data_IF_756646321638
#
_entry.id   IF_756646321638
#
_cell.length_a   1.000
_cell.length_b   1.000
_cell.length_c   1.000
_cell.angle_alpha   90.00
_cell.angle_beta   90.00
_cell.angle_gamma   90.00
#
_symmetry.space_group_name_H-M   'P 1'
#
loop_
_entity.id
_entity.type
_entity.pdbx_description
1 polymer ?
#
# COMPACT_ATOMS: atom_id res chain seq x y z
N UNK A 1 0.61 -7.35 -33.23
CA UNK A 1 0.92 -5.61 -33.38
C UNK A 1 -0.34 -5.22 -34.04
N UNK A 2 -1.59 -4.54 -33.37
CA UNK A 2 -2.50 -3.81 -34.10
C UNK A 2 -2.00 -2.56 -34.72
N UNK A 3 -2.43 -1.80 -35.86
CA UNK A 3 -1.97 -0.57 -36.14
C UNK A 3 -2.54 0.59 -36.17
N UNK A 4 -2.56 1.85 -36.16
CA UNK A 4 -2.84 3.09 -35.16
C UNK A 4 -4.20 3.74 -36.06
N UNK A 5 -4.45 3.17 -37.32
CA UNK A 5 -5.70 4.01 -38.03
C UNK A 5 -7.02 3.52 -38.17
N UNK A 6 -7.46 2.42 -37.71
CA UNK A 6 -8.32 2.00 -37.79
C UNK A 6 -8.37 0.51 -36.30
N UNK A 7 -9.27 0.45 -35.97
CA UNK A 7 -9.75 -1.04 -35.09
C UNK A 7 -9.52 -2.39 -36.10
N UNK A 8 -8.35 -2.89 -36.03
CA UNK A 8 -8.37 -4.53 -36.19
C UNK A 8 -8.58 -5.69 -35.73
N UNK A 9 -9.03 -6.46 -35.85
CA UNK A 9 -9.80 -7.51 -35.54
C UNK A 9 -8.81 -9.38 -35.85
N UNK A 10 -8.89 -9.80 -34.81
CA UNK A 10 -7.82 -11.02 -34.75
C UNK A 10 -8.93 -12.06 -34.55
N UNK A 11 -8.72 -13.21 -35.16
CA UNK A 11 -9.77 -14.57 -35.04
C UNK A 11 -8.71 -15.16 -33.95
N UNK A 12 -9.16 -16.45 -32.67
CA UNK A 12 -8.13 -17.25 -32.35
C UNK A 12 -9.26 -18.28 -31.69
N UNK A 13 -8.69 -19.38 -32.16
CA UNK A 13 -7.35 -19.86 -33.07
C UNK A 13 -8.03 -19.28 -34.78
N UNK A 14 -6.87 -18.73 -35.37
CA UNK A 14 -7.26 -18.83 -36.46
C UNK A 14 -7.60 -19.57 -37.45
N UNK A 15 -8.35 -20.26 -37.59
CA UNK A 15 -9.36 -21.60 -38.56
C UNK A 15 -10.69 -21.42 -38.80
N UNK A 16 -11.40 -22.19 -39.37
CA UNK A 16 -13.04 -22.06 -39.34
C UNK A 16 -13.47 -21.91 -38.43
N UNK A 17 -13.21 -22.68 -37.02
CA UNK A 17 -14.32 -22.22 -36.13
C UNK A 17 -13.41 -21.30 -34.71
N UNK A 18 -13.33 -20.55 -35.04
CA UNK A 18 -12.97 -19.85 -33.71
C UNK A 18 -13.44 -19.49 -32.42
N UNK A 19 -12.79 -19.46 -31.44
CA UNK A 19 -13.33 -19.40 -30.22
C UNK A 19 -13.31 -18.11 -29.76
N UNK A 20 -12.83 -16.94 -29.92
CA UNK A 20 -12.59 -15.59 -29.53
C UNK A 20 -12.56 -14.79 -30.98
N UNK A 21 -12.50 -13.17 -30.38
CA UNK A 21 -12.54 -11.98 -31.58
C UNK A 21 -11.44 -11.25 -30.45
N UNK A 22 -9.76 -10.86 -31.11
CA UNK A 22 -9.19 -9.90 -30.66
C UNK A 22 -9.26 -8.87 -31.18
N UNK A 23 -9.72 -7.68 -30.59
CA UNK A 23 -10.36 -6.29 -31.26
C UNK A 23 -9.06 -5.49 -30.31
N UNK A 24 -8.13 -4.42 -31.54
CA UNK A 24 -7.49 -3.59 -30.46
C UNK A 24 -7.20 -2.56 -32.05
N UNK A 25 -6.37 -1.36 -31.05
CA UNK A 25 -6.13 -0.54 -31.94
C UNK A 25 -4.57 0.31 -31.06
N UNK A 26 -3.76 0.58 -31.84
CA UNK A 26 -2.88 1.38 -31.09
C UNK A 26 -2.72 2.73 -31.09
N UNK A 27 -1.88 3.61 -30.51
CA UNK A 27 -1.55 4.80 -30.93
C UNK A 27 -1.17 5.30 -32.05
N UNK A 28 -1.48 6.04 -32.66
CA UNK A 28 -0.32 6.83 -34.21
C UNK A 28 0.48 7.46 -33.64
N UNK A 29 0.23 8.01 -32.15
CA UNK A 29 1.92 8.69 -31.50
C UNK A 29 1.95 8.75 -30.27
N UNK A 30 2.60 9.34 -29.86
CA UNK A 30 2.89 9.40 -28.08
C UNK A 30 1.77 9.45 -27.97
N UNK A 31 0.61 10.33 -27.99
CA UNK A 31 -0.30 10.72 -27.23
C UNK A 31 -1.71 10.40 -28.33
N UNK A 32 -2.65 9.97 -27.66
CA UNK A 32 -4.39 10.04 -28.71
C UNK A 32 -5.05 10.61 -27.50
N UNK A 33 -5.72 11.78 -28.43
CA UNK A 33 -6.73 12.58 -27.92
C UNK A 33 -8.11 12.13 -28.53
N UNK A 34 -7.98 10.95 -29.17
CA UNK A 34 -9.52 10.67 -29.95
C UNK A 34 -9.68 9.43 -28.88
N UNK A 35 -11.22 9.42 -28.77
CA UNK A 35 -11.88 8.34 -27.92
C UNK A 35 -11.84 6.98 -28.68
N UNK A 36 -10.94 5.84 -28.92
CA UNK A 36 -10.62 5.06 -29.74
C UNK A 36 -11.89 4.27 -29.63
N UNK A 37 -12.06 3.61 -28.63
CA UNK A 37 -14.00 2.84 -28.08
C UNK A 37 -14.66 2.99 -29.07
N UNK A 38 -15.09 4.02 -29.57
CA UNK A 38 -16.36 4.42 -30.64
C UNK A 38 -16.25 3.52 -31.76
N UNK A 39 -14.95 3.31 -32.11
CA UNK A 39 -14.57 2.03 -33.23
C UNK A 39 -14.85 0.68 -32.90
N UNK A 40 -14.92 0.24 -31.73
CA UNK A 40 -15.01 -1.23 -31.26
C UNK A 40 -16.40 -1.81 -31.98
N UNK A 41 -16.82 -1.97 -32.75
CA UNK A 41 -17.87 -2.76 -33.15
C UNK A 41 -17.93 -3.66 -34.00
N UNK A 42 -18.08 -5.06 -32.90
CA UNK A 42 -18.37 -6.42 -33.04
C UNK A 42 -19.24 -6.73 -34.18
N UNK A 43 -18.81 -7.49 -35.19
CA UNK A 43 -20.06 -8.19 -35.75
C UNK A 43 -21.00 -8.93 -35.11
N UNK A 44 -21.33 -9.72 -34.04
CA UNK A 44 -22.18 -10.50 -33.76
C UNK A 44 -21.46 -11.21 -32.08
N UNK A 45 -22.51 -11.63 -31.22
CA UNK A 45 -21.91 -11.96 -30.05
C UNK A 45 -22.26 -13.20 -30.25
N UNK A 46 -21.78 -13.95 -30.85
CA UNK A 46 -21.85 -15.69 -31.26
C UNK A 46 -20.19 -16.66 -30.51
N UNK A 47 -19.68 -15.56 -30.24
CA UNK A 47 -18.26 -15.77 -29.58
C UNK A 47 -17.53 -14.68 -29.03
N UNK A 48 -16.95 -15.02 -27.69
CA UNK A 48 -16.20 -13.76 -27.09
C UNK A 48 -15.51 -13.08 -27.82
N UNK A 49 -16.00 -11.14 -28.11
CA UNK A 49 -15.27 -10.39 -27.85
C UNK A 49 -14.13 -9.94 -26.69
N UNK A 50 -12.94 -9.58 -27.21
CA UNK A 50 -11.67 -9.24 -26.34
C UNK A 50 -11.31 -7.96 -27.04
N UNK A 51 -11.48 -6.97 -26.21
CA UNK A 51 -11.33 -5.29 -26.47
C UNK A 51 -10.07 -5.30 -26.16
N UNK A 52 -8.78 -4.69 -26.81
CA UNK A 52 -7.73 -4.53 -26.21
C UNK A 52 -7.32 -2.65 -26.23
N UNK A 53 -7.52 -2.39 -25.09
CA UNK A 53 -7.14 -0.83 -25.35
C UNK A 53 -6.30 -0.29 -24.28
N UNK A 54 -5.22 0.64 -24.83
CA UNK A 54 -4.77 1.51 -24.08
C UNK A 54 -5.22 2.84 -23.44
N UNK A 55 -5.51 3.48 -21.89
CA UNK A 55 -6.42 4.31 -22.01
C UNK A 55 -6.22 4.38 -20.62
N UNK A 56 -6.20 5.51 -19.80
CA UNK A 56 -5.91 6.15 -18.45
C UNK A 56 -7.83 6.56 -17.85
N UNK A 57 -8.47 6.00 -18.55
CA UNK A 57 -9.64 5.68 -18.10
C UNK A 57 -10.35 7.29 -17.42
N UNK A 58 -10.12 8.42 -18.13
CA UNK A 58 -10.02 9.83 -18.18
C UNK A 58 -10.45 10.50 -18.94
N UNK A 59 -12.15 10.28 -19.25
CA UNK A 59 -13.04 11.13 -19.78
C UNK A 59 -12.67 12.64 -20.45
N UNK A 60 -12.17 13.02 -19.11
CA UNK A 60 -12.10 15.04 -19.55
C UNK A 60 -10.33 14.92 -20.23
N UNK A 61 -9.70 13.55 -20.23
CA UNK A 61 -8.79 13.28 -20.40
C UNK A 61 -8.17 13.96 -21.80
N UNK A 62 -7.09 13.93 -22.62
CA UNK A 62 -6.51 14.40 -23.79
C UNK A 62 -4.91 13.56 -24.35
N UNK A 63 -4.79 12.59 -23.56
CA UNK A 63 -3.48 12.24 -23.66
C UNK A 63 -3.76 10.35 -23.83
N UNK A 64 -4.24 10.09 -23.78
CA UNK A 64 -4.69 8.62 -23.37
C UNK A 64 -5.93 8.05 -24.04
N UNK A 65 -6.45 8.14 -24.94
CA UNK A 65 -7.58 7.57 -25.44
C UNK A 65 -8.70 8.09 -24.68
N UNK A 66 -9.29 9.06 -24.33
CA UNK A 66 -10.48 9.19 -23.59
C UNK A 66 -11.60 8.30 -23.43
N UNK A 67 -11.73 8.42 -22.07
CA UNK A 67 -13.37 7.27 -22.37
C UNK A 67 -13.49 7.21 -20.77
N UNK A 68 -14.72 6.87 -20.50
CA UNK A 68 -15.38 6.16 -18.94
C UNK A 68 -15.11 4.39 -19.06
N UNK A 69 -15.46 4.17 -17.92
CA UNK A 69 -16.38 2.96 -17.71
C UNK A 69 -17.32 2.44 -18.44
N UNK A 70 -18.00 3.43 -18.37
CA UNK A 70 -19.93 3.75 -18.71
C UNK A 70 -19.58 3.23 -20.33
N UNK A 71 -18.85 4.07 -20.37
CA UNK A 71 -18.58 4.06 -22.14
C UNK A 71 -18.32 2.70 -22.60
N UNK A 72 -17.39 1.90 -22.32
CA UNK A 72 -16.90 0.42 -22.24
C UNK A 72 -18.26 -0.64 -22.05
N UNK A 73 -18.51 -0.20 -20.62
CA UNK A 73 -19.92 -1.14 -20.90
C UNK A 73 -20.89 -1.12 -21.48
N UNK A 74 -20.84 0.19 -22.64
CA UNK A 74 -22.00 -0.06 -23.08
C UNK A 74 -21.91 -0.66 -24.81
N UNK A 75 -20.29 -1.34 -25.13
CA UNK A 75 -20.03 -2.45 -26.18
C UNK A 75 -20.45 -3.50 -25.73
N UNK A 76 -20.46 -4.05 -26.92
CA UNK A 76 -20.30 -5.56 -27.33
C UNK A 76 -19.55 -6.67 -26.98
N UNK A 77 -18.46 -5.48 -26.28
CA UNK A 77 -16.91 -6.38 -25.72
C UNK A 77 -17.10 -6.92 -24.28
N UNK A 78 -17.31 -8.15 -24.21
CA UNK A 78 -17.04 -9.33 -23.04
C UNK A 78 -16.23 -8.94 -22.12
N UNK A 79 -14.71 -8.67 -22.63
CA UNK A 79 -13.72 -8.46 -21.96
C UNK A 79 -12.55 -7.48 -22.32
N UNK A 80 -12.89 -6.41 -21.71
CA UNK A 80 -11.48 -5.19 -22.04
C UNK A 80 -10.21 -5.62 -21.40
N UNK A 81 -9.18 -5.81 -22.40
CA UNK A 81 -7.69 -5.76 -21.26
C UNK A 81 -7.29 -4.85 -21.54
N UNK A 82 -7.10 -3.56 -20.48
CA UNK A 82 -6.39 -2.25 -20.37
C UNK A 82 -4.83 -2.22 -19.59
N UNK A 83 -4.52 -1.11 -20.60
CA UNK A 83 -2.94 -0.85 -20.87
C UNK A 83 -3.42 0.31 -20.89
N UNK A 84 -1.91 1.25 -19.96
CA UNK A 84 -1.48 2.31 -19.37
C UNK A 84 -1.10 2.61 -18.36
N UNK A 85 -1.79 1.69 -17.04
CA UNK A 85 -1.73 1.91 -15.87
C UNK A 85 -0.61 0.61 -15.13
N UNK A 86 0.04 0.71 -14.60
CA UNK A 86 1.02 -0.37 -13.96
C UNK A 86 0.41 -0.80 -12.89
N UNK A 87 -0.55 -0.54 -12.29
CA UNK A 87 -1.09 -1.19 -11.05
C UNK A 87 -2.20 -1.77 -11.13
N UNK A 88 -2.31 -3.41 -11.38
CA UNK A 88 -3.12 -3.63 -11.44
C UNK A 88 -4.73 -4.00 -10.41
N UNK A 89 -5.69 -4.19 -11.38
CA UNK A 89 -6.81 -3.43 -10.62
C UNK A 89 -8.06 -4.10 -11.76
N UNK A 90 -9.04 -4.33 -11.26
CA UNK A 90 -10.41 -4.53 -11.74
C UNK A 90 -11.15 -3.19 -11.78
N UNK A 91 -12.16 -3.00 -13.02
CA UNK A 91 -12.48 -1.49 -13.35
C UNK A 91 -14.13 -1.41 -12.64
N UNK A 92 -14.50 -0.79 -11.97
CA UNK A 92 -15.85 -0.85 -11.65
C UNK A 92 -16.91 -0.52 -12.58
N UNK A 93 -18.09 -0.93 -13.16
CA UNK A 93 -18.91 -1.27 -13.45
C UNK A 93 -18.81 -1.03 -14.93
N UNK A 94 -17.44 -1.92 -15.59
CA UNK A 94 -17.25 -2.75 -17.27
C UNK A 94 -16.43 -3.46 -17.13
N UNK A 95 -17.01 -4.81 -18.24
CA UNK A 95 -16.12 -5.79 -17.68
C UNK A 95 -14.59 -5.66 -17.92
N UNK A 96 -13.47 -4.69 -17.47
CA UNK A 96 -12.57 -4.38 -18.01
C UNK A 96 -11.76 -4.38 -16.64
N UNK A 97 -10.20 -4.75 -17.38
CA UNK A 97 -8.79 -4.63 -16.09
C UNK A 97 -8.06 -4.29 -16.75
N UNK A 98 -7.13 -3.56 -15.81
CA UNK A 98 -5.73 -3.29 -16.30
C UNK A 98 -4.90 -4.72 -15.58
N UNK A 99 -3.69 -4.94 -16.60
CA UNK A 99 -3.01 -6.10 -15.81
C UNK A 99 -2.03 -5.08 -14.81
N UNK A 100 -1.68 -4.25 -15.11
CA UNK A 100 -0.62 -3.34 -14.45
C UNK A 100 0.85 -3.96 -15.49
N UNK A 101 2.03 -3.71 -14.74
CA UNK A 101 3.13 -3.95 -15.48
C UNK A 101 3.31 -5.54 -14.93
N UNK A 102 4.63 -6.36 -15.80
CA UNK A 102 4.85 -7.71 -15.42
C UNK A 102 5.80 -7.47 -14.71
N UNK A 103 6.80 -6.59 -14.61
CA UNK A 103 7.73 -6.27 -13.97
C UNK A 103 8.10 -5.08 -13.23
N UNK A 104 8.21 -4.11 -12.26
CA UNK A 104 7.86 -2.94 -12.00
C UNK A 104 9.77 -2.43 -12.39
N UNK A 105 10.04 -1.53 -12.96
CA UNK A 105 11.45 -0.64 -13.41
C UNK A 105 11.86 0.13 -12.61
N UNK A 106 11.65 0.45 -11.59
CA UNK A 106 11.67 1.82 -10.21
C UNK A 106 10.70 1.60 -9.12
N UNK A 107 11.50 2.08 -8.26
CA UNK A 107 11.88 2.31 -6.90
C UNK A 107 10.21 2.39 -6.57
N UNK A 108 9.33 3.42 -7.45
CA UNK A 108 7.95 3.81 -7.46
C UNK A 108 6.92 2.92 -8.00
N UNK A 109 7.40 1.58 -8.25
CA UNK A 109 6.58 0.58 -8.97
C UNK A 109 6.52 -0.14 -8.11
N UNK A 110 6.19 -0.42 -6.96
CA UNK A 110 6.29 -1.14 -5.70
C UNK A 110 5.05 -2.05 -5.58
N UNK A 111 3.92 -2.55 -6.35
CA UNK A 111 3.13 -2.90 -7.12
C UNK A 111 4.07 -4.38 -7.49
N UNK A 112 3.02 -5.45 -7.16
CA UNK A 112 3.18 -6.32 -7.46
C UNK A 112 3.13 -7.04 -9.08
N UNK A 113 4.29 -7.40 -9.83
CA UNK A 113 4.28 -7.25 -11.04
C UNK A 113 3.74 -8.95 -11.53
N UNK A 114 2.64 -8.85 -12.70
CA UNK A 114 2.06 -10.04 -13.40
C UNK A 114 1.33 -9.85 -14.45
N UNK A 115 0.30 -10.86 -14.50
CA UNK A 115 -0.13 -10.39 -15.70
C UNK A 115 -2.14 -11.31 -15.08
N UNK A 116 -2.68 -10.82 -15.98
CA UNK A 116 -4.34 -11.28 -15.59
C UNK A 116 -4.66 -12.74 -16.10
N UNK A 117 -5.12 -13.65 -15.35
CA UNK A 117 -5.85 -15.37 -16.00
C UNK A 117 -7.02 -14.77 -16.49
N UNK A 118 -7.49 -14.77 -17.06
CA UNK A 118 -8.99 -14.42 -17.72
C UNK A 118 -9.78 -15.11 -18.38
N UNK A 119 -10.79 -15.56 -17.84
CA UNK A 119 -12.01 -16.95 -18.41
C UNK A 119 -13.09 -15.76 -18.70
N UNK A 120 -13.47 -16.26 -20.22
CA UNK A 120 -14.46 -15.34 -20.79
C UNK A 120 -15.45 -16.30 -21.87
N UNK A 121 -16.50 -16.02 -21.58
CA UNK A 121 -17.48 -16.76 -22.61
C UNK A 121 -18.58 -15.10 -23.20
N UNK A 122 -18.50 -15.79 -24.37
CA UNK A 122 -20.11 -14.47 -25.23
C UNK A 122 -21.07 -13.97 -23.93
N UNK A 123 -21.42 -13.04 -23.65
CA UNK A 123 -22.46 -12.61 -22.78
C UNK A 123 -22.44 -12.37 -21.45
N UNK A 124 -21.24 -13.31 -20.86
CA UNK A 124 -21.30 -13.47 -19.43
C UNK A 124 -20.15 -12.56 -18.75
N UNK A 125 -19.64 -12.87 -17.85
CA UNK A 125 -19.17 -11.49 -16.87
C UNK A 125 -17.51 -12.42 -16.84
N UNK A 126 -16.44 -11.94 -17.05
CA UNK A 126 -15.22 -12.40 -16.81
C UNK A 126 -14.99 -13.01 -15.63
N UNK A 127 -14.34 -13.75 -15.39
CA UNK A 127 -13.90 -14.36 -14.23
C UNK A 127 -12.31 -13.92 -14.49
N UNK A 128 -11.70 -13.32 -13.01
CA UNK A 128 -10.67 -12.40 -13.53
C UNK A 128 -9.76 -13.13 -12.30
N UNK A 129 -8.69 -13.61 -12.17
CA UNK A 129 -7.19 -13.98 -11.35
C UNK A 129 -6.50 -12.88 -11.64
N UNK A 130 -5.28 -12.41 -10.13
CA UNK A 130 -4.18 -11.94 -11.23
C UNK A 130 -3.01 -13.12 -10.42
N UNK A 131 -1.43 -13.25 -11.64
CA UNK A 131 -1.01 -13.91 -11.73
C UNK A 131 0.24 -13.40 -11.22
N UNK A 132 0.88 -13.66 -10.65
CA UNK A 132 2.38 -12.72 -10.17
C UNK A 132 3.13 -13.32 -10.92
N UNK A 133 3.80 -12.59 -11.62
CA UNK A 133 5.47 -13.15 -12.21
C UNK A 133 6.25 -12.08 -11.95
N UNK A 134 6.37 -11.19 -11.63
CA UNK A 134 8.30 -10.31 -11.67
C UNK A 134 9.19 -11.00 -10.67
N UNK A 135 9.92 -11.42 -11.23
CA UNK A 135 10.88 -12.03 -10.81
C UNK A 135 11.45 -10.92 -9.68
N UNK A 136 11.66 -9.50 -9.34
CA UNK A 136 12.07 -8.57 -8.60
C UNK A 136 11.11 -7.99 -8.18
N UNK A 137 10.62 -7.88 -7.33
CA UNK A 137 10.13 -7.19 -6.07
C UNK A 137 10.28 -5.85 -5.89
N UNK A 138 9.78 -4.14 -6.11
CA UNK A 138 10.27 -3.21 -5.16
C UNK A 138 9.63 -2.76 -3.86
N UNK A 139 10.20 -2.60 -3.02
CA UNK A 139 9.94 -2.79 -1.83
C UNK A 139 10.43 -0.93 -1.10
N UNK A 140 9.34 -0.36 -0.88
CA UNK A 140 9.17 0.96 0.07
C UNK A 140 8.75 0.93 1.55
N UNK A 141 9.97 0.20 2.27
CA UNK A 141 9.53 0.52 4.24
C UNK A 141 9.79 0.99 4.92
N UNK A 142 8.68 1.90 5.52
CA UNK A 142 9.03 2.72 6.43
C UNK A 142 9.25 1.94 8.04
N UNK A 143 10.39 2.77 8.50
CA UNK A 143 10.79 1.93 9.82
C UNK A 143 10.14 3.50 10.64
N UNK A 144 9.53 3.29 11.81
CA UNK A 144 9.30 4.66 12.57
C UNK A 144 9.72 4.11 13.87
N UNK A 145 11.06 4.74 13.83
CA UNK A 145 12.16 5.16 15.06
C UNK A 145 11.83 5.69 16.05
N UNK A 146 10.02 5.63 16.62
CA UNK A 146 9.75 5.84 17.58
C UNK A 146 9.28 4.26 18.38
N UNK A 147 9.49 3.23 17.67
CA UNK A 147 8.97 2.42 18.00
C UNK A 147 9.74 0.83 17.66
N UNK A 148 11.02 1.60 16.59
CA UNK A 148 11.73 0.43 16.29
C UNK A 148 12.88 0.50 17.48
N UNK A 149 13.11 -1.09 18.02
CA UNK A 149 14.13 -1.40 19.06
C UNK A 149 14.80 -2.29 18.54
N UNK A 150 15.91 -2.68 19.50
CA UNK A 150 16.66 -4.04 18.92
C UNK A 150 16.42 -5.40 19.88
N UNK A 151 16.71 -6.30 19.85
CA UNK A 151 15.73 -7.68 20.62
C UNK A 151 15.58 -7.52 22.00
N UNK A 152 16.79 -6.87 22.97
CA UNK A 152 16.49 -6.80 24.16
C UNK A 152 15.89 -5.56 24.43
N UNK A 153 14.40 -5.16 23.75
CA UNK A 153 13.56 -3.94 23.36
C UNK A 153 13.97 -2.22 24.01
N UNK A 154 15.53 -2.15 23.18
CA UNK A 154 16.49 -1.16 23.38
C UNK A 154 15.79 -0.12 22.28
N UNK A 155 16.04 1.20 22.36
CA UNK A 155 15.89 2.24 21.42
C UNK A 155 17.16 2.15 20.43
N UNK A 156 16.69 2.04 18.94
CA UNK A 156 18.30 2.51 18.04
C UNK A 156 18.42 3.63 18.44
N UNK A 157 19.98 3.54 18.40
CA UNK A 157 21.33 4.85 19.21
C UNK A 157 21.85 4.90 17.89
N UNK A 158 22.36 3.80 17.10
CA UNK A 158 23.70 4.20 16.83
C UNK A 158 23.62 2.77 15.20
N UNK A 159 24.14 3.55 14.20
CA UNK A 159 24.39 2.62 13.23
C UNK A 159 24.18 1.14 13.18
N UNK A 160 25.11 0.22 14.20
CA UNK A 160 25.10 -0.81 14.41
C UNK A 160 23.58 -1.48 15.34
N UNK A 161 22.94 -0.68 15.58
CA UNK A 161 21.48 -1.18 15.96
C UNK A 161 20.59 -0.64 15.24
N UNK A 162 21.05 0.21 13.99
CA UNK A 162 19.93 0.36 12.64
C UNK A 162 20.58 -0.94 11.78
N UNK A 163 21.60 -1.35 11.84
CA UNK A 163 21.93 -2.30 10.57
C UNK A 163 21.01 -3.60 11.02
N UNK A 164 20.95 -4.29 12.25
CA UNK A 164 20.49 -5.37 13.21
C UNK A 164 18.89 -4.98 12.82
N UNK A 165 18.68 -4.12 13.02
CA UNK A 165 17.25 -3.96 12.96
C UNK A 165 16.79 -4.00 11.76
N UNK A 166 17.47 -3.39 10.60
CA UNK A 166 16.75 -3.53 9.01
C UNK A 166 17.30 -5.03 8.54
N UNK A 167 18.19 -5.49 9.27
CA UNK A 167 18.47 -6.97 8.79
C UNK A 167 17.46 -8.38 9.63
N UNK A 168 16.78 -7.94 10.40
CA UNK A 168 16.03 -8.65 10.63
C UNK A 168 14.13 -8.49 9.95
N UNK A 169 14.22 -7.04 9.44
CA UNK A 169 13.35 -7.08 8.44
C UNK A 169 13.57 -7.37 6.92
N UNK A 170 14.70 -7.74 6.85
CA UNK A 170 14.97 -8.32 5.54
C UNK A 170 15.05 -10.11 5.49
N UNK A 171 14.89 -10.58 6.92
CA UNK A 171 14.82 -11.67 7.14
C UNK A 171 12.85 -12.20 7.19
N UNK A 172 12.23 -11.08 7.02
CA UNK A 172 10.80 -11.21 7.49
C UNK A 172 10.46 -11.33 6.17
N UNK A 173 10.84 -9.93 5.32
CA UNK A 173 10.81 -10.45 3.82
C UNK A 173 10.71 -11.41 2.61
N UNK A 174 12.25 -12.35 3.44
CA UNK A 174 12.55 -13.36 3.36
C UNK A 174 11.19 -14.92 3.14
N UNK A 175 10.85 -14.50 4.71
CA UNK A 175 9.79 -15.26 4.89
C UNK A 175 8.47 -15.09 4.14
N UNK A 176 8.18 -14.08 3.98
CA UNK A 176 6.86 -13.38 2.95
C UNK A 176 6.48 -14.65 2.17
N UNK A 177 4.85 -15.04 2.01
CA UNK A 177 4.63 -15.93 1.13
C UNK A 177 3.66 -15.20 -0.01
N UNK A 178 3.35 -15.59 -0.77
CA UNK A 178 2.75 -14.90 -1.80
C UNK A 178 1.44 -14.17 -1.04
N UNK A 179 0.87 -14.49 -0.56
CA UNK A 179 -0.48 -14.18 0.23
C UNK A 179 -0.20 -12.69 1.28
N UNK A 180 0.75 -12.57 1.91
CA UNK A 180 1.31 -11.81 2.39
C UNK A 180 1.96 -10.60 1.40
N UNK A 181 2.18 -10.74 0.37
CA UNK A 181 2.86 -10.18 -0.89
C UNK A 181 1.87 -9.59 -1.46
N UNK A 182 1.02 -10.55 -1.69
CA UNK A 182 -0.41 -10.09 -2.79
C UNK A 182 -1.71 -9.11 -2.22
N UNK A 183 -1.25 -9.07 -0.87
CA UNK A 183 -2.26 -8.99 0.30
C UNK A 183 -3.71 -7.94 -0.34
N UNK A 184 -2.61 -6.70 -0.73
CA UNK A 184 -2.84 -4.88 -1.03
C UNK A 184 -3.65 -5.20 -2.42
N UNK A 185 -3.83 -5.94 -2.87
CA UNK A 185 -4.16 -6.11 -4.55
C UNK A 185 -5.92 -6.27 -4.37
N UNK A 186 -6.70 -5.45 -4.50
CA UNK A 186 -8.27 -5.21 -4.72
C UNK A 186 -8.42 -6.26 -5.31
N UNK A 187 -8.54 -7.71 -5.87
CA UNK A 187 -8.61 -8.48 -6.81
C UNK A 187 -8.27 -10.11 -6.64
N UNK A 188 -9.09 -10.58 -7.08
CA UNK A 188 -8.71 -12.12 -7.09
C UNK A 188 -6.96 -12.29 -7.35
N UNK A 189 -6.60 -13.28 -6.36
CA UNK A 189 -5.06 -13.38 -6.87
C UNK A 189 -4.97 -15.30 -7.21
N UNK A 190 -4.64 -15.89 -8.29
CA UNK A 190 -4.32 -17.17 -8.75
C UNK A 190 -3.56 -17.95 -7.84
N UNK A 191 -4.05 -19.04 -6.82
CA UNK A 191 -3.07 -19.94 -5.89
C UNK A 191 -1.70 -20.40 -7.18
N UNK A 192 -0.06 -20.10 -6.77
CA UNK A 192 0.70 -20.58 -7.89
C UNK A 192 1.89 -20.65 -6.75
N UNK A 193 3.08 -21.22 -7.63
CA UNK A 193 3.79 -21.48 -6.69
C UNK A 193 4.83 -20.72 -6.91
N UNK A 194 4.71 -19.21 -7.10
CA UNK A 194 5.36 -17.88 -7.65
C UNK A 194 6.19 -17.41 -6.45
N UNK A 195 7.23 -17.34 -6.45
CA UNK A 195 8.11 -16.63 -5.46
C UNK A 195 9.03 -15.51 -6.29
N UNK A 196 9.09 -14.58 -5.54
CA UNK A 196 10.07 -13.45 -6.31
C UNK A 196 11.97 -13.92 -5.82
N UNK A 197 12.11 -13.79 -7.03
CA UNK A 197 13.75 -14.02 -6.94
C UNK A 197 14.59 -13.37 -6.08
N UNK A 198 14.43 -12.34 -6.11
CA UNK A 198 14.90 -10.73 -4.91
C UNK A 198 13.50 -9.33 -4.77
N UNK A 199 14.10 -9.28 -3.68
CA UNK A 199 13.63 -7.26 -3.37
C UNK A 199 14.12 -6.59 -3.32
N UNK A 200 14.09 -5.48 -3.69
CA UNK A 200 14.78 -4.43 -3.89
C UNK A 200 14.34 -3.17 -3.21
N UNK A 201 14.87 -2.95 -2.12
CA UNK A 201 14.32 -2.38 -1.03
C UNK A 201 14.95 -0.47 -1.09
N UNK A 202 14.30 0.31 -0.41
CA UNK A 202 14.17 1.96 0.11
C UNK A 202 14.13 1.49 1.36
N UNK A 203 14.48 1.67 2.37
CA UNK A 203 14.59 1.88 3.60
C UNK A 203 13.63 3.86 3.95
N UNK A 204 13.04 3.78 4.43
CA UNK A 204 12.62 5.16 4.77
C UNK A 204 12.57 5.13 6.48
N UNK A 205 13.86 5.63 6.76
CA UNK A 205 14.19 6.14 8.12
C UNK A 205 12.42 7.12 8.75
N UNK A 206 12.03 7.04 10.04
CA UNK A 206 10.85 8.26 9.80
C UNK A 206 10.45 8.16 11.79
N UNK A 207 9.59 9.49 12.25
CA UNK A 207 9.57 9.51 13.23
C UNK A 207 11.00 9.62 14.39
N UNK A 208 10.59 10.10 15.87
CA UNK A 208 11.21 10.45 16.31
C UNK A 208 12.54 9.63 17.14
N UNK A 209 13.51 9.33 17.63
CA UNK A 209 14.79 8.46 18.12
C UNK A 209 15.54 8.62 18.37
N UNK A 210 16.29 8.08 19.01
CA UNK A 210 17.88 8.51 19.74
C UNK A 210 18.70 8.00 18.45
N UNK A 211 18.19 7.43 17.51
CA UNK A 211 19.15 6.97 16.61
C UNK A 211 19.23 8.46 15.53
N UNK A 212 18.69 9.51 15.60
CA UNK A 212 18.69 10.88 14.72
C UNK A 212 19.97 11.72 15.28
N UNK A 213 20.80 11.60 16.04
CA UNK A 213 21.78 12.07 16.49
C UNK A 213 23.15 11.67 15.99
N UNK A 214 22.93 9.80 15.21
CA UNK A 214 23.72 8.89 14.63
C UNK A 214 23.22 9.22 13.20
N UNK A 215 22.54 10.12 12.29
CA UNK A 215 22.38 9.95 11.39
C UNK A 215 22.28 10.89 10.68
N UNK A 216 22.92 11.26 9.33
CA UNK A 216 23.05 11.96 8.59
C UNK A 216 23.02 11.45 6.56
N UNK A 217 24.01 12.49 6.35
CA UNK A 217 24.28 12.10 4.29
C UNK A 217 25.08 10.72 4.49
N UNK A 218 26.08 11.03 5.17
CA UNK A 218 27.09 9.97 5.02
C UNK A 218 26.82 9.09 6.00
N UNK A 219 26.36 8.82 7.22
CA UNK A 219 25.92 7.49 8.16
C UNK A 219 24.64 6.59 7.23
N UNK A 220 23.76 7.31 6.28
CA UNK A 220 22.55 6.58 5.32
C UNK A 220 23.45 5.75 4.73
N UNK A 221 24.02 6.68 3.86
CA UNK A 221 25.45 5.81 2.74
C UNK A 221 26.08 4.28 3.22
N UNK A 222 26.76 5.03 4.27
CA UNK A 222 27.54 3.62 5.09
C UNK A 222 26.22 2.77 5.41
N UNK A 223 25.31 3.03 5.93
CA UNK A 223 24.32 2.01 6.36
C UNK A 223 23.98 1.33 5.03
N UNK A 224 23.38 1.67 4.03
CA UNK A 224 23.10 1.36 3.25
C UNK A 224 24.25 0.59 1.95
N UNK A 225 25.44 0.74 2.10
CA UNK A 225 26.24 -0.09 1.67
C UNK A 225 26.53 -1.43 2.42
N UNK A 226 26.71 -1.39 3.41
CA UNK A 226 26.81 -1.92 4.70
C UNK A 226 25.90 -3.58 4.70
N UNK A 227 24.34 -3.05 4.58
CA UNK A 227 23.27 -3.89 4.24
C UNK A 227 23.59 -4.77 2.79
N UNK A 228 24.04 -3.96 2.07
CA UNK A 228 24.21 -4.55 0.48
C UNK A 228 25.05 -5.36 0.18
N UNK A 229 26.50 -5.12 1.10
CA UNK A 229 27.36 -6.11 1.22
C UNK A 229 26.94 -7.55 2.03
N UNK A 230 25.65 -7.45 2.60
CA UNK A 230 24.93 -8.54 2.90
C UNK A 230 23.85 -9.02 2.17
N UNK A 231 23.16 -9.12 1.43
CA UNK A 231 22.38 -9.39 0.71
C UNK A 231 22.59 -10.50 -0.06
N UNK A 232 24.00 -10.07 -0.69
CA UNK A 232 24.71 -11.32 -2.15
C UNK A 232 24.11 -13.07 -2.14
N UNK A 233 24.09 -13.72 -0.63
CA UNK A 233 24.35 -14.46 -0.62
C UNK A 233 22.73 -15.45 -1.01
N UNK A 234 21.75 -15.01 -0.24
CA UNK A 234 20.08 -15.55 -0.10
C UNK A 234 19.58 -15.60 -1.38
N UNK A 235 18.53 -16.78 -1.26
CA UNK A 235 17.53 -16.44 -1.95
C UNK A 235 16.25 -16.21 -1.33
N UNK A 236 14.84 -15.83 -1.43
CA UNK A 236 15.01 -14.42 -2.40
C UNK A 236 16.44 -13.62 -1.69
N UNK A 237 16.83 -13.18 -2.51
CA UNK A 237 17.75 -12.06 -2.24
C UNK A 237 17.21 -10.86 -1.92
N UNK A 238 17.72 -9.79 -0.84
CA UNK A 238 16.91 -8.38 -0.21
C UNK A 238 18.50 -7.46 -0.45
N UNK A 239 17.95 -6.71 -1.72
CA UNK A 239 18.98 -5.36 -2.34
C UNK A 239 18.73 -4.40 -1.79
N UNK A 240 19.03 -3.42 -0.81
CA UNK A 240 19.28 -2.41 -0.18
C UNK A 240 19.44 -1.08 -1.82
N UNK A 241 17.95 -0.28 -2.47
CA UNK A 241 18.25 0.47 -3.20
C UNK A 241 19.30 1.93 -2.59
N UNK A 242 18.53 1.94 -1.38
CA UNK A 242 18.83 3.16 -0.63
C UNK A 242 18.31 3.19 0.60
N UNK A 243 18.67 4.00 1.71
CA UNK A 243 18.36 4.67 2.89
C UNK A 243 18.27 5.52 2.90
N UNK A 244 16.91 6.47 3.25
CA UNK A 244 16.84 7.85 3.83
C UNK A 244 16.29 8.20 5.08
N UNK A 245 16.85 9.77 5.53
CA UNK A 245 16.55 9.89 6.85
C UNK A 245 15.44 11.00 6.86
N UNK A 246 14.25 10.92 7.42
CA UNK A 246 13.12 11.51 7.43
C UNK A 246 12.99 11.93 9.19
N UNK A 247 13.90 11.15 9.58
CA UNK A 247 13.87 11.22 11.05
C UNK A 247 14.00 12.57 12.00
N UNK A 248 13.00 12.74 13.26
CA UNK A 248 13.92 13.68 13.56
C UNK A 248 13.91 13.80 15.68
N UNK A 249 14.67 14.83 16.49
CA UNK A 249 15.33 14.20 17.36
C UNK A 249 14.07 13.52 18.52
N UNK A 250 14.29 12.81 19.66
CA UNK A 250 13.22 12.62 20.47
C UNK A 250 12.65 14.02 20.86
N UNK A 251 12.00 14.03 21.46
CA UNK A 251 11.14 14.94 22.39
C UNK A 251 11.69 15.63 23.86
N UNK A 252 12.12 16.99 23.92
CA UNK A 252 12.35 17.36 25.27
C UNK A 252 11.57 15.91 26.58
N UNK A 253 11.91 15.93 27.74
CA UNK A 253 10.89 15.34 28.84
C UNK A 253 9.84 16.21 28.91
N UNK A 254 8.28 15.46 29.27
CA UNK A 254 6.94 16.12 29.78
C UNK A 254 6.96 17.94 30.58
N UNK A 255 7.84 17.70 31.17
CA UNK A 255 8.60 18.69 32.03
C UNK A 255 8.91 20.06 31.53
N UNK A 256 10.00 19.74 30.51
CA UNK A 256 10.01 20.76 29.68
C UNK A 256 9.39 21.17 29.09
N UNK A 257 8.61 19.96 28.42
CA UNK A 257 7.57 20.82 27.45
C UNK A 257 6.59 21.06 28.13
N UNK A 258 5.98 21.15 28.74
CA UNK A 258 5.01 21.94 29.74
C UNK A 258 5.82 23.31 30.26
N UNK A 259 6.77 23.57 30.60
CA UNK A 259 7.43 24.40 30.78
C UNK A 259 7.53 25.52 28.88
N UNK A 260 8.09 24.76 28.24
CA UNK A 260 8.41 25.60 27.04
C UNK A 260 7.02 25.81 26.30
N UNK A 261 6.34 25.48 26.17
CA UNK A 261 4.50 25.10 25.75
C UNK A 261 3.27 25.57 26.11
N UNK A 262 3.10 26.41 25.55
CA UNK A 262 1.94 26.92 26.60
C UNK A 262 0.68 25.82 26.19
N UNK A 263 0.44 25.69 24.72
CA UNK A 263 -0.55 24.19 24.03
C UNK A 263 -0.58 23.05 24.57
N UNK A 264 0.83 22.29 25.04
CA UNK A 264 1.17 21.35 25.61
C UNK A 264 1.03 21.31 27.50
N UNK A 265 1.18 22.25 27.97
CA UNK A 265 0.60 23.00 29.13
C UNK A 265 -0.86 23.15 29.59
N UNK A 266 -1.47 23.56 28.50
CA UNK A 266 -3.07 23.23 28.13
C UNK A 266 -3.75 22.26 28.46
N UNK A 267 -2.85 21.05 27.49
CA UNK A 267 -2.99 19.51 26.84
C UNK A 267 -2.88 18.91 28.27
N UNK A 268 -1.94 19.28 29.06
CA UNK A 268 -1.23 17.95 30.29
C UNK A 268 -2.64 18.64 31.49
N UNK A 269 -2.81 20.07 31.62
CA UNK A 269 -3.59 20.28 32.69
C UNK A 269 -5.31 19.96 32.25
N UNK A 270 -5.82 20.16 31.37
CA UNK A 270 -6.61 19.42 30.76
C UNK A 270 -7.17 18.04 31.05
N UNK A 271 -5.27 17.10 30.66
CA UNK A 271 -5.54 15.66 31.03
C UNK A 271 -5.77 15.40 32.77
N UNK A 272 -5.17 16.47 33.15
CA UNK A 272 -5.18 16.23 34.98
C UNK A 272 -7.08 16.65 35.44
N UNK A 273 -7.52 17.55 34.85
CA UNK A 273 -8.82 17.81 34.58
C UNK A 273 -9.68 16.34 34.85
N UNK A 274 -9.51 15.98 33.38
CA UNK A 274 -9.94 14.91 32.77
C UNK A 274 -10.22 13.86 34.67
N UNK A 275 -8.18 13.35 34.71
CA UNK A 275 -8.49 12.48 35.67
C UNK A 275 -8.98 12.58 36.71
N UNK A 276 -9.25 14.12 37.44
CA UNK A 276 -9.91 14.27 38.68
C UNK A 276 -11.32 14.67 38.83
N UNK A 277 -11.91 15.11 37.73
CA UNK A 277 -13.47 15.34 37.77
C UNK A 277 -13.98 13.81 36.98
N UNK A 278 -14.75 13.24 38.23
CA UNK A 278 -15.54 12.00 38.01
C UNK A 278 -16.74 12.12 36.71
N UNK A 279 -17.47 13.16 36.58
CA UNK A 279 -18.53 13.71 35.41
C UNK A 279 -17.95 13.46 34.52
N UNK A 280 -16.73 14.38 33.99
CA UNK A 280 -15.56 14.02 32.72
C UNK A 280 -15.44 12.62 32.41
N UNK A 281 -15.01 11.98 33.86
CA UNK A 281 -14.41 10.64 33.19
C UNK A 281 -16.00 9.99 33.14
N UNK A 282 -17.16 10.05 33.42
CA UNK A 282 -18.23 9.02 32.75
C UNK A 282 -18.86 9.29 31.42
N UNK A 283 -18.80 10.86 30.94
CA UNK A 283 -18.47 11.01 29.97
C UNK A 283 -18.05 10.42 28.85
N UNK A 284 -16.51 10.28 28.99
CA UNK A 284 -15.16 10.32 28.55
C UNK A 284 -15.78 8.10 27.94
N UNK A 285 -15.97 7.64 29.17
CA UNK A 285 -16.34 6.35 29.65
C UNK A 285 -17.96 6.12 28.29
N UNK A 286 -18.95 7.02 28.06
CA UNK A 286 -19.70 6.71 27.37
C UNK A 286 -19.51 6.94 26.44
N UNK A 287 -18.69 7.47 25.63
CA UNK A 287 -17.65 7.44 24.50
C UNK A 287 -16.65 6.57 23.66
N UNK A 288 -16.11 5.73 24.38
CA UNK A 288 -15.29 4.68 23.96
C UNK A 288 -16.06 3.47 22.81
N UNK A 289 -17.34 3.71 23.37
CA UNK A 289 -17.80 3.30 21.90
C UNK A 289 -18.22 1.30 22.25
N UNK A 290 -19.33 0.70 21.33
CA UNK A 290 -19.67 -0.67 21.78
C UNK A 290 -18.75 -1.66 22.29
N UNK A 291 -17.39 -1.59 21.65
CA UNK A 291 -16.39 -2.27 21.82
C UNK A 291 -15.68 -2.80 23.21
N UNK A 292 -15.80 -1.47 24.14
CA UNK A 292 -15.75 -1.79 25.21
C UNK A 292 -16.72 -1.78 26.32
N UNK A 293 -16.30 -2.58 27.46
CA UNK A 293 -17.33 -2.76 28.77
C UNK A 293 -16.82 -2.32 29.93
N UNK A 294 -17.58 -1.59 30.71
CA UNK A 294 -16.59 -0.82 31.93
C UNK A 294 -17.01 -2.00 33.07
N UNK A 295 -15.85 -2.10 34.16
CA UNK A 295 -15.51 -2.79 34.73
C UNK A 295 -15.00 -1.95 36.62
N UNK A 296 -15.66 -2.23 37.38
CA UNK A 296 -15.40 -1.48 38.54
C UNK A 296 -14.14 -2.33 39.20
N UNK A 297 -14.17 -3.76 39.51
CA UNK A 297 -13.59 -4.45 39.87
C UNK A 297 -12.49 -5.73 39.09
N UNK A 298 -11.68 -6.23 38.87
CA UNK A 298 -10.76 -7.41 38.42
C UNK A 298 -10.85 -8.75 38.71
N UNK A 299 -12.12 -9.18 39.40
CA UNK A 299 -12.10 -10.44 39.50
C UNK A 299 -13.04 -11.38 38.91
N UNK A 300 -14.11 -11.05 37.85
CA UNK A 300 -14.71 -11.75 37.59
C UNK A 300 -14.54 -11.99 35.47
N UNK A 301 -14.57 -13.67 35.12
CA UNK A 301 -13.97 -14.43 34.36
C UNK A 301 -15.52 -14.16 32.75
N UNK A 302 -16.40 -13.66 33.35
CA UNK A 302 -16.95 -13.99 31.70
C UNK A 302 -16.70 -12.55 31.41
N UNK A 303 -15.92 -12.33 30.39
CA UNK A 303 -16.00 -11.31 29.21
C UNK A 303 -16.88 -11.97 27.87
N UNK A 304 -17.66 -11.45 27.28
CA UNK A 304 -18.07 -11.97 25.45
C UNK A 304 -16.83 -12.00 24.89
N UNK A 305 -16.46 -13.07 24.19
CA UNK A 305 -15.05 -13.32 23.06
C UNK A 305 -14.89 -11.82 22.38
N UNK A 306 -16.18 -11.39 22.17
CA UNK A 306 -16.01 -10.21 21.26
C UNK A 306 -16.15 -8.19 21.85
N UNK A 307 -15.57 -8.77 23.32
CA UNK A 307 -15.70 -6.86 23.69
C UNK A 307 -14.12 -7.01 24.68
N UNK A 308 -13.61 -5.68 25.08
CA UNK A 308 -12.65 -5.59 25.87
C UNK A 308 -12.98 -4.95 27.09
N UNK A 309 -12.55 -5.73 28.39
CA UNK A 309 -12.58 -4.61 29.94
C UNK A 309 -12.00 -3.33 29.76
N UNK A 310 -12.67 -2.72 30.25
CA UNK A 310 -12.42 -1.26 30.70
C UNK A 310 -13.05 -1.26 32.11
N UNK A 311 -11.35 -0.61 32.68
CA UNK A 311 -11.61 -0.62 33.93
C UNK A 311 -10.63 0.87 34.20
N UNK A 312 -10.61 1.54 35.58
CA UNK A 312 -9.96 2.92 36.03
C UNK A 312 -8.53 2.69 35.49
N UNK A 313 -8.10 1.95 35.35
CA UNK A 313 -6.45 1.78 35.03
C UNK A 313 -6.04 1.76 33.92
N UNK A 314 -7.24 0.76 32.94
CA UNK A 314 -7.18 1.20 31.49
C UNK A 314 -7.71 2.29 31.01
N UNK A 315 -8.77 2.95 31.81
CA UNK A 315 -9.30 4.56 31.31
C UNK A 315 -7.66 5.36 31.14
N UNK A 316 -6.98 5.37 32.23
CA UNK A 316 -5.85 6.27 32.23
C UNK A 316 -4.64 5.56 31.27
N UNK A 317 -4.49 4.80 31.28
CA UNK A 317 -3.80 4.03 30.01
C UNK A 317 -4.16 4.97 29.08
N UNK A 318 -5.24 4.52 28.54
CA UNK A 318 -6.01 5.67 27.56
C UNK A 318 -5.46 6.64 27.04
N UNK A 319 -6.07 7.36 27.82
CA UNK A 319 -5.57 9.35 28.63
C UNK A 319 -4.34 9.44 27.98
N UNK A 320 -3.01 8.47 28.95
CA UNK A 320 -1.72 8.71 28.79
C UNK A 320 -1.39 8.51 27.24
N UNK A 321 -1.84 7.71 26.45
CA UNK A 321 -1.00 7.26 25.11
C UNK A 321 -1.91 8.57 24.09
N UNK A 322 -3.55 8.74 24.69
CA UNK A 322 -3.82 10.12 23.44
C UNK A 322 -3.34 11.50 24.19
N UNK A 323 -2.40 11.87 25.78
CA UNK A 323 -1.79 12.72 25.46
C UNK A 323 -0.44 12.29 25.00
N UNK A 324 0.21 11.67 24.60
CA UNK A 324 1.57 11.31 24.34
C UNK A 324 1.09 11.80 22.74
N UNK A 325 0.04 10.71 21.55
CA UNK A 325 -0.03 11.10 20.70
C UNK A 325 -0.09 12.85 19.71
N UNK A 326 -0.73 13.25 21.20
CA UNK A 326 -1.08 14.67 20.48
C UNK A 326 -0.29 15.62 20.97
N UNK A 327 1.22 15.25 21.76
CA UNK A 327 1.86 16.08 22.10
C UNK A 327 2.86 16.02 20.70
N UNK A 328 3.21 13.93 20.38
CA UNK A 328 3.73 14.08 18.92
C UNK A 328 3.41 14.72 17.32
N UNK A 329 2.11 14.43 17.29
CA UNK A 329 1.61 15.52 16.49
C UNK A 329 1.74 16.80 16.77
N UNK A 330 1.59 17.46 17.52
CA UNK A 330 1.53 19.02 18.18
C UNK A 330 3.45 19.03 16.98
N UNK A 331 4.25 18.63 18.10
CA UNK A 331 5.80 18.99 17.73
C UNK A 331 5.98 18.41 16.37
N UNK A 332 5.28 17.56 15.55
CA UNK A 332 5.76 17.77 13.98
C UNK A 332 4.84 18.70 13.21
N UNK A 333 4.04 18.69 13.34
CA UNK A 333 3.20 20.23 12.93
C UNK A 333 3.95 21.43 12.68
N UNK A 334 4.91 21.43 13.80
CA UNK A 334 6.31 22.61 14.17
C UNK A 334 7.18 22.77 13.26
N UNK A 335 7.63 21.28 13.12
CA UNK A 335 8.77 21.66 12.38
C UNK A 335 8.29 21.03 10.97
N UNK A 336 7.19 20.86 10.77
CA UNK A 336 7.08 21.08 9.53
C UNK A 336 6.55 22.12 8.73
N UNK A 337 6.45 23.05 9.83
CA UNK A 337 5.91 24.69 9.57
C UNK A 337 7.28 26.27 9.33
N UNK A 338 8.20 25.26 9.94
CA UNK A 338 9.90 25.87 9.59
C UNK A 338 10.83 25.81 8.59
#
# INVERSE_FOLDING_TARGET
MFGADDVETVLYPNDDEPEARIMGQSYGSQWESNSLYYHYTPPDTAIPNIGLLHTGLNPDGRRYAPCGPSDLAQKEIDYWALGHIHTPQLVDGAPAAYAGIPQGRNIGETAIGGCLLVDVDAGSDPDIEFVPTSPIVWQEIVVDLSTASTDDDTPLRNLADAEGYLEERMLDLRAADQDSLTDTLSMPVAETDWMPEGFVCRWTLSGRGELFEALDEEATDVLANRLRDRSSSASPFVWTESVRDYSAPPLPDLETLVESDEIISELVELSNEIREDDATRAELRAKTGDVWEWRADEEHEDISEDRIGLDEKRLDDLIDRAVTRSIDELATRRDNAN
#
